data_IF_899732328523
#
_entry.id   IF_899732328523
#
_cell.length_a   1.000
_cell.length_b   1.000
_cell.length_c   1.000
_cell.angle_alpha   90.00
_cell.angle_beta   90.00
_cell.angle_gamma   90.00
#
_symmetry.space_group_name_H-M   'P 1'
#
loop_
_entity.id
_entity.type
_entity.pdbx_description
1 polymer ?
#
# COMPACT_ATOMS: atom_id res chain seq x y z
N UNK A 1 -21.80 -29.77 6.04
CA UNK A 1 -20.04 -28.74 6.00
C UNK A 1 -20.62 -27.75 6.68
N UNK A 2 -19.99 -27.29 8.13
CA UNK A 2 -20.05 -26.11 8.67
C UNK A 2 -19.17 -25.32 8.47
N UNK A 3 -19.35 -24.31 8.21
CA UNK A 3 -18.24 -23.51 7.66
C UNK A 3 -17.73 -23.02 9.23
N UNK A 4 -16.52 -23.17 9.63
CA UNK A 4 -15.93 -21.84 11.23
C UNK A 4 -16.18 -20.94 10.64
N UNK A 5 -16.46 -19.81 11.57
CA UNK A 5 -17.24 -18.52 12.04
C UNK A 5 -15.53 -17.83 12.10
N UNK A 6 -15.97 -17.62 10.28
CA UNK A 6 -14.28 -16.72 9.79
C UNK A 6 -13.78 -15.52 9.92
N UNK A 7 -13.05 -15.19 10.63
CA UNK A 7 -12.49 -14.09 10.58
C UNK A 7 -11.51 -14.28 9.16
N UNK A 8 -11.49 -12.76 8.35
CA UNK A 8 -11.49 -12.78 7.34
C UNK A 8 -9.85 -13.54 6.90
N UNK A 9 -9.72 -13.71 6.00
CA UNK A 9 -8.05 -15.37 5.41
C UNK A 9 -7.15 -14.36 5.47
N UNK A 10 -6.25 -14.83 6.40
CA UNK A 10 -4.97 -13.40 6.46
C UNK A 10 -4.28 -13.87 4.73
N UNK A 11 -4.31 -14.46 4.38
CA UNK A 11 -3.53 -14.40 3.01
C UNK A 11 -4.93 -14.75 1.85
N UNK A 12 -4.19 -14.15 0.73
CA UNK A 12 -5.92 -14.83 -0.52
C UNK A 12 -5.37 -14.44 -2.09
N UNK A 13 -5.60 -15.73 -2.50
CA UNK A 13 -4.98 -16.02 -3.74
C UNK A 13 -5.50 -14.95 -4.99
N UNK A 14 -5.17 -13.88 -5.28
CA UNK A 14 -5.75 -13.07 -6.27
C UNK A 14 -6.02 -13.60 -7.97
N UNK A 15 -4.94 -14.12 -8.07
CA UNK A 15 -4.97 -14.70 -9.82
C UNK A 15 -4.03 -15.93 -9.42
N UNK A 16 -4.43 -17.31 -10.51
CA UNK A 16 -4.04 -17.87 -10.72
C UNK A 16 -4.74 -19.61 -9.73
N UNK A 17 -3.81 -20.48 -10.15
CA UNK A 17 -4.33 -21.86 -9.31
C UNK A 17 -3.15 -22.13 -8.95
N UNK A 18 -2.16 -22.28 -7.55
CA UNK A 18 -1.78 -22.82 -7.45
C UNK A 18 -1.59 -24.16 -6.61
N UNK A 19 -1.07 -25.39 -6.70
CA UNK A 19 -0.53 -26.67 -5.73
C UNK A 19 -0.71 -26.36 -4.44
N UNK A 20 -1.11 -27.12 -4.00
CA UNK A 20 -1.23 -27.75 -2.72
C UNK A 20 0.50 -27.50 -2.29
N UNK A 21 1.62 -28.50 -2.99
CA UNK A 21 2.54 -27.71 -2.81
C UNK A 21 3.10 -26.78 -2.69
N UNK A 22 3.18 -25.85 -3.67
CA UNK A 22 3.13 -24.28 -3.48
C UNK A 22 3.02 -23.19 -2.50
N UNK A 23 1.70 -24.05 -1.82
CA UNK A 23 0.53 -23.18 -0.90
C UNK A 23 1.70 -23.32 0.55
N UNK A 24 1.79 -24.50 0.15
CA UNK A 24 2.71 -25.62 1.49
C UNK A 24 4.53 -24.45 1.46
N UNK A 25 5.20 -24.68 0.50
CA UNK A 25 6.39 -23.84 0.39
C UNK A 25 5.87 -22.25 0.26
N UNK A 26 5.29 -21.44 0.26
CA UNK A 26 4.89 -20.31 0.91
C UNK A 26 4.63 -20.16 2.23
N UNK A 27 3.60 -20.85 2.68
CA UNK A 27 3.43 -20.68 4.29
C UNK A 27 4.80 -21.08 4.79
N UNK A 28 5.33 -22.24 4.41
CA UNK A 28 7.01 -22.47 5.51
C UNK A 28 7.63 -21.15 4.70
N UNK A 29 7.86 -20.51 3.87
CA UNK A 29 8.89 -19.26 4.11
C UNK A 29 8.50 -17.55 4.58
N UNK A 30 6.88 -17.77 4.45
CA UNK A 30 6.58 -16.89 5.11
C UNK A 30 7.02 -17.44 7.07
N UNK A 31 6.41 -18.52 7.31
CA UNK A 31 6.48 -18.72 8.81
C UNK A 31 8.12 -18.75 9.34
N UNK A 32 9.52 -19.15 8.42
CA UNK A 32 10.63 -19.31 8.48
C UNK A 32 10.86 -17.42 8.81
N UNK A 33 10.26 -16.97 8.46
CA UNK A 33 10.89 -15.33 8.20
C UNK A 33 11.04 -14.74 9.68
N UNK A 34 12.52 -14.33 10.04
CA UNK A 34 12.94 -14.07 11.54
C UNK A 34 11.84 -12.76 12.18
N UNK A 35 11.90 -13.23 13.12
CA UNK A 35 10.62 -11.89 13.90
C UNK A 35 12.07 -10.60 13.73
N UNK A 36 10.84 -9.39 13.12
CA UNK A 36 12.17 -8.28 12.93
C UNK A 36 12.90 -8.18 14.82
N UNK A 37 13.71 -7.67 14.88
CA UNK A 37 15.00 -7.26 15.79
C UNK A 37 14.16 -6.11 16.36
N UNK A 38 14.53 -5.68 17.77
CA UNK A 38 13.71 -4.69 18.13
C UNK A 38 14.28 -3.81 17.21
N UNK A 39 13.81 -2.58 17.08
CA UNK A 39 14.65 -1.68 16.52
C UNK A 39 15.29 -0.83 17.50
N UNK A 40 16.72 -0.77 16.86
CA UNK A 40 17.71 -0.03 17.61
C UNK A 40 17.31 1.50 16.90
N UNK A 41 17.08 2.94 17.42
CA UNK A 41 16.63 3.98 16.90
C UNK A 41 17.78 4.33 16.15
N UNK A 42 17.41 3.95 14.29
CA UNK A 42 17.94 3.68 13.01
C UNK A 42 18.28 5.28 12.60
N UNK A 43 19.15 5.90 12.53
CA UNK A 43 19.00 7.09 11.67
C UNK A 43 18.64 6.95 11.02
N UNK A 44 17.89 8.08 10.39
CA UNK A 44 16.66 8.51 9.44
C UNK A 44 17.71 7.90 8.24
N UNK A 45 16.78 6.73 7.72
CA UNK A 45 17.56 5.98 6.56
C UNK A 45 17.44 6.94 5.18
N UNK A 46 18.19 6.45 4.36
CA UNK A 46 17.69 7.27 3.05
C UNK A 46 16.14 7.57 3.19
N UNK A 47 15.01 8.21 2.43
CA UNK A 47 13.69 8.53 2.24
C UNK A 47 13.16 7.72 1.40
N UNK A 48 12.40 6.46 1.37
CA UNK A 48 12.30 4.97 1.12
C UNK A 48 11.49 5.85 -0.18
N UNK A 49 11.99 5.00 -1.53
CA UNK A 49 11.57 5.45 -2.98
C UNK A 49 10.42 6.07 -3.12
N UNK A 50 9.91 6.83 -4.38
CA UNK A 50 8.87 7.35 -4.22
C UNK A 50 7.65 6.58 -4.22
N UNK A 51 7.28 5.10 -4.50
CA UNK A 51 6.38 4.49 -4.16
C UNK A 51 5.52 4.71 -2.84
N UNK A 52 6.28 4.94 -1.82
CA UNK A 52 5.79 5.28 -0.25
C UNK A 52 5.40 6.89 0.19
N UNK A 53 5.71 7.66 -1.03
CA UNK A 53 5.48 8.96 -0.57
C UNK A 53 3.91 9.44 -0.69
N UNK A 54 3.41 9.94 0.54
CA UNK A 54 2.47 10.26 0.33
C UNK A 54 1.99 11.31 -0.52
N UNK A 55 2.82 11.90 -0.85
CA UNK A 55 2.28 13.05 -1.53
C UNK A 55 1.67 12.51 -2.98
N UNK A 56 2.21 10.90 -3.22
CA UNK A 56 1.44 10.77 -4.23
C UNK A 56 -0.28 10.18 -3.80
N UNK A 57 -0.69 10.59 -2.59
CA UNK A 57 -1.99 9.59 -2.44
C UNK A 57 -3.25 11.00 -2.52
N UNK A 58 -2.18 12.26 -2.43
CA UNK A 58 -2.48 13.57 -2.42
C UNK A 58 -2.85 14.24 -3.95
N UNK A 59 -4.17 14.73 -4.34
CA UNK A 59 -4.35 15.11 -5.50
C UNK A 59 -3.28 16.68 -5.97
N UNK A 60 -2.79 16.39 -7.19
CA UNK A 60 -1.91 17.87 -7.53
C UNK A 60 -2.33 19.15 -7.11
N UNK A 61 -1.31 20.31 -6.80
CA UNK A 61 -1.92 21.63 -6.41
C UNK A 61 -2.36 21.97 -7.91
N UNK A 62 -3.92 22.58 -7.06
CA UNK A 62 -4.11 23.51 -8.60
C UNK A 62 -3.18 24.59 -9.07
N UNK A 63 -2.65 24.82 -10.02
CA UNK A 63 -1.94 26.17 -10.49
C UNK A 63 -3.05 27.02 -11.05
N UNK A 64 -3.08 27.95 -9.93
CA UNK A 64 -3.87 29.13 -10.63
C UNK A 64 -3.46 29.59 -11.59
N UNK A 65 -3.90 30.03 -13.25
CA UNK A 65 -3.49 30.80 -14.06
C UNK A 65 -3.53 31.87 -14.02
N UNK A 66 -2.49 32.76 -14.55
CA UNK A 66 -2.49 34.56 -14.42
C UNK A 66 -3.96 34.73 -14.76
N UNK A 67 -4.87 35.47 -14.04
CA UNK A 67 -6.46 35.78 -14.90
C UNK A 67 -7.08 34.94 -13.88
N UNK A 68 -6.92 33.61 -13.39
CA UNK A 68 -7.99 32.99 -13.29
C UNK A 68 -8.99 33.07 -12.44
N UNK A 69 -9.04 34.10 -11.41
CA UNK A 69 -10.01 34.77 -10.54
C UNK A 69 -10.95 35.78 -11.50
N UNK A 70 -10.00 36.53 -12.04
CA UNK A 70 -10.13 37.51 -12.79
C UNK A 70 -11.43 37.50 -13.87
N UNK A 71 -11.49 36.64 -14.47
CA UNK A 71 -12.07 36.24 -15.37
C UNK A 71 -13.44 35.70 -15.08
N UNK A 72 -13.45 35.36 -13.63
CA UNK A 72 -15.01 34.46 -13.55
C UNK A 72 -16.27 35.81 -12.86
N UNK A 73 -16.00 37.32 -12.48
CA UNK A 73 -16.51 37.77 -11.37
C UNK A 73 -16.63 39.14 -12.97
N UNK A 74 -16.60 39.00 -14.29
CA UNK A 74 -16.97 39.79 -15.41
C UNK A 74 -18.22 39.32 -15.79
N UNK A 75 -19.21 40.26 -16.02
CA UNK A 75 -20.69 39.51 -16.14
C UNK A 75 -20.78 39.52 -18.00
N UNK A 76 -21.17 38.62 -18.57
CA UNK A 76 -21.42 38.45 -19.79
C UNK A 76 -22.34 39.19 -20.50
#
# INVERSE_FOLDING_TARGET
>A
MTAPDAAPPVLTVVRGAPSDDEVAALVAALAARPAPAPAAPRPRGPRPGGWSDPARALRAPLRAAPGGWVGSARPS
#
